data_IF_968824128456
#
_entry.id   IF_968824128456
#
_cell.length_a   1.000
_cell.length_b   1.000
_cell.length_c   1.000
_cell.angle_alpha   90.00
_cell.angle_beta   90.00
_cell.angle_gamma   90.00
#
_symmetry.space_group_name_H-M   'P 1'
#
loop_
_entity.id
_entity.type
_entity.pdbx_description
1 polymer ?
#
# COMPACT_ATOMS: atom_id res chain seq x y z
N UNK A 1 -16.58 -3.76 -1.45
CA UNK A 1 -15.37 -2.54 -0.51
C UNK A 1 -16.08 -2.33 0.38
N UNK A 2 -16.04 -2.46 1.90
CA UNK A 2 -16.12 -2.25 3.02
C UNK A 2 -15.43 -0.87 3.90
N UNK A 3 -16.03 0.43 3.77
CA UNK A 3 -15.06 1.30 4.30
C UNK A 3 -15.68 1.50 5.89
N UNK A 4 -14.72 1.85 6.92
CA UNK A 4 -14.91 1.95 8.19
C UNK A 4 -14.75 3.35 7.86
N UNK A 5 -14.29 4.49 7.32
CA UNK A 5 -14.81 5.88 7.93
C UNK A 5 -14.65 6.43 6.40
N UNK A 6 -15.64 6.73 5.95
CA UNK A 6 -15.90 7.40 4.96
C UNK A 6 -15.64 9.36 5.09
N UNK A 7 -14.97 10.14 4.25
CA UNK A 7 -15.06 11.73 4.46
C UNK A 7 -15.50 12.03 2.85
N UNK A 8 -16.40 13.17 2.67
CA UNK A 8 -16.77 13.63 1.68
C UNK A 8 -15.97 14.49 1.38
N UNK A 9 -14.75 15.07 1.38
CA UNK A 9 -13.71 15.94 1.42
C UNK A 9 -12.96 14.69 1.00
N UNK A 10 -11.66 15.37 -0.26
CA UNK A 10 -11.04 14.69 -0.83
C UNK A 10 -9.76 15.19 -0.73
N UNK A 11 -9.41 14.63 0.65
CA UNK A 11 -7.66 15.00 1.21
C UNK A 11 -7.59 14.04 1.91
N UNK A 12 -6.66 14.33 2.64
CA UNK A 12 -5.58 13.41 3.82
C UNK A 12 -6.64 12.73 5.10
N UNK A 13 -6.84 12.00 5.66
CA UNK A 13 -7.64 11.75 6.51
C UNK A 13 -7.68 12.60 6.97
N UNK A 14 -6.55 13.10 8.16
CA UNK A 14 -7.07 13.74 9.93
C UNK A 14 -7.49 15.12 8.87
N UNK A 15 -7.03 15.92 7.96
CA UNK A 15 -7.73 16.87 7.52
C UNK A 15 -8.91 17.45 7.16
N UNK A 16 -9.11 16.03 6.06
CA UNK A 16 -10.93 15.86 5.46
C UNK A 16 -11.71 15.38 7.02
N UNK A 17 -10.94 14.81 8.29
CA UNK A 17 -11.89 14.50 9.56
C UNK A 17 -11.84 15.44 10.27
N UNK A 18 -11.07 16.60 10.22
CA UNK A 18 -11.47 17.94 10.61
C UNK A 18 -12.41 18.88 10.44
N UNK A 19 -12.09 18.77 9.17
CA UNK A 19 -13.06 19.93 8.40
C UNK A 19 -14.80 19.20 8.45
N UNK A 20 -14.91 18.11 8.64
CA UNK A 20 -16.07 17.41 8.36
C UNK A 20 -16.97 17.42 10.49
N UNK A 21 -15.69 17.96 11.46
CA UNK A 21 -16.14 17.42 12.49
C UNK A 21 -16.47 15.81 13.00
N UNK A 22 -15.41 14.94 12.19
CA UNK A 22 -15.92 13.51 12.19
C UNK A 22 -14.29 13.36 13.22
N UNK A 23 -14.69 12.30 14.17
CA UNK A 23 -12.93 12.38 14.91
C UNK A 23 -12.72 10.55 14.44
N UNK A 24 -11.75 9.95 13.90
CA UNK A 24 -11.18 9.27 13.57
C UNK A 24 -10.42 8.18 15.07
N UNK A 25 -11.30 7.28 15.26
CA UNK A 25 -11.31 7.15 16.98
C UNK A 25 -9.59 5.66 16.15
N UNK A 26 -8.69 6.19 16.56
CA UNK A 26 -7.88 4.67 15.86
C UNK A 26 -7.63 3.81 17.28
N UNK A 27 -7.67 3.89 17.91
CA UNK A 27 -7.99 2.80 19.07
C UNK A 27 -8.84 2.07 18.32
N UNK A 28 -9.97 2.14 18.34
CA UNK A 28 -10.95 1.55 17.93
C UNK A 28 -10.82 0.68 17.01
N UNK A 29 -9.78 1.41 15.78
CA UNK A 29 -9.96 1.23 14.41
C UNK A 29 -8.86 -0.08 14.59
N UNK A 30 -7.50 0.20 15.59
CA UNK A 30 -6.52 -0.84 15.98
C UNK A 30 -7.01 -1.86 16.26
N UNK A 31 -7.92 -1.89 17.20
CA UNK A 31 -8.75 -2.97 18.29
C UNK A 31 -9.44 -3.68 17.32
N UNK A 32 -9.96 -3.20 16.19
CA UNK A 32 -11.35 -4.15 14.89
C UNK A 32 -10.47 -4.62 14.34
N UNK A 33 -9.13 -3.94 13.52
CA UNK A 33 -8.48 -5.18 13.14
C UNK A 33 -7.37 -5.80 13.65
N UNK A 34 -6.78 -5.78 14.63
CA UNK A 34 -6.52 -6.73 15.41
C UNK A 34 -7.17 -7.78 15.48
N UNK A 35 -8.38 -7.86 16.04
CA UNK A 35 -9.44 -8.86 16.05
C UNK A 35 -10.15 -9.52 14.73
N UNK A 36 -9.91 -9.21 13.41
CA UNK A 36 -9.90 -9.84 12.40
C UNK A 36 -8.92 -10.02 12.01
N UNK A 37 -7.73 -10.30 12.54
CA UNK A 37 -6.32 -10.32 11.63
C UNK A 37 -5.74 -11.52 11.27
N UNK A 38 -6.50 -12.53 11.77
CA UNK A 38 -6.77 -13.71 11.23
C UNK A 38 -7.77 -13.71 9.68
N UNK A 39 -8.60 -13.19 9.74
CA UNK A 39 -8.91 -13.63 8.35
C UNK A 39 -8.49 -13.28 6.96
N UNK A 40 -9.19 -13.74 5.85
CA UNK A 40 -8.42 -13.71 4.76
C UNK A 40 -8.82 -12.33 3.67
N UNK A 41 -8.61 -10.91 4.14
CA UNK A 41 -8.70 -9.72 3.93
C UNK A 41 -8.00 -9.31 3.38
N UNK A 42 -7.88 -8.52 2.08
CA UNK A 42 -7.06 -7.27 1.77
C UNK A 42 -7.70 -5.66 2.76
N UNK A 43 -6.85 -5.26 3.02
CA UNK A 43 -6.97 -3.88 3.65
C UNK A 43 -6.17 -2.63 2.78
N UNK A 44 -6.74 -2.11 2.16
CA UNK A 44 -6.06 -0.45 1.98
C UNK A 44 -6.01 0.25 2.87
N UNK A 45 -5.21 1.00 2.83
CA UNK A 45 -4.97 2.55 3.64
C UNK A 45 -5.48 3.57 3.05
N UNK A 46 -5.15 4.63 3.39
CA UNK A 46 -5.29 6.08 2.74
C UNK A 46 -4.28 6.37 2.54
N UNK A 47 -3.47 6.43 1.11
CA UNK A 47 -2.28 7.47 0.68
C UNK A 47 -1.08 6.51 1.41
N UNK A 48 -0.43 6.99 1.58
CA UNK A 48 0.78 6.67 1.85
C UNK A 48 1.50 6.17 3.70
N UNK A 49 2.51 5.44 4.11
CA UNK A 49 2.77 4.80 4.90
C UNK A 49 2.32 5.60 6.05
N UNK A 50 3.16 6.71 6.08
CA UNK A 50 3.25 8.22 7.01
C UNK A 50 2.16 9.16 6.94
N UNK A 51 1.12 8.88 6.37
CA UNK A 51 -0.21 9.81 6.46
C UNK A 51 -0.73 9.68 7.40
N UNK A 52 -1.05 11.31 8.11
CA UNK A 52 -2.16 11.21 9.34
C UNK A 52 -3.22 10.91 9.11
N UNK A 53 -4.03 9.69 10.30
CA UNK A 53 -5.32 9.30 10.31
C UNK A 53 -5.82 10.78 10.85
N UNK A 54 -5.00 10.97 12.01
CA UNK A 54 -5.41 12.19 13.08
C UNK A 54 -3.73 12.56 13.96
N UNK A 55 -3.87 13.81 14.22
CA UNK A 55 -3.07 14.88 15.24
C UNK A 55 -2.11 13.58 15.93
N UNK A 56 -2.82 13.22 16.03
CA UNK A 56 -1.66 11.82 17.11
C UNK A 56 -1.10 10.86 16.48
N UNK A 57 -2.18 10.22 15.21
CA UNK A 57 -1.71 8.74 14.86
C UNK A 57 -1.39 8.37 13.25
N UNK A 58 -0.39 7.99 13.05
CA UNK A 58 -0.23 7.53 11.77
C UNK A 58 -0.81 6.32 11.68
N UNK A 59 -0.73 6.46 10.22
CA UNK A 59 -1.63 4.73 9.30
C UNK A 59 -0.38 3.56 9.54
N UNK A 60 0.72 3.74 9.65
CA UNK A 60 1.44 3.10 10.20
C UNK A 60 1.83 2.58 11.50
N UNK A 61 1.45 3.03 12.91
CA UNK A 61 1.15 3.08 13.90
C UNK A 61 0.13 2.34 14.51
N UNK A 62 -1.00 2.66 13.44
CA UNK A 62 -2.61 1.37 13.14
C UNK A 62 -2.19 0.20 13.04
N UNK A 63 -1.19 -0.19 11.82
CA UNK A 63 -1.08 -1.33 11.43
C UNK A 63 -0.14 -2.11 12.16
N UNK A 64 0.65 -1.58 12.98
CA UNK A 64 2.06 -1.93 14.08
C UNK A 64 1.05 -2.31 15.52
N UNK A 65 -0.31 -1.69 15.66
CA UNK A 65 -0.84 -1.80 17.05
C UNK A 65 -1.87 -2.92 16.44
N UNK A 66 -2.11 -3.01 15.07
CA UNK A 66 -3.17 -4.01 15.02
C UNK A 66 -2.36 -5.43 15.04
N UNK A 67 -1.04 -5.23 14.92
CA UNK A 67 0.14 -6.87 14.84
C UNK A 67 -0.13 -7.60 13.54
N UNK A 68 -0.78 -6.36 12.02
CA UNK A 68 -0.79 -6.92 10.95
C UNK A 68 0.15 -6.87 9.88
N UNK A 69 0.61 -8.23 8.98
CA UNK A 69 1.32 -7.74 8.48
C UNK A 69 1.57 -7.14 7.10
N UNK A 70 2.28 -6.79 6.51
CA UNK A 70 2.65 -5.70 4.79
C UNK A 70 2.53 -5.71 4.09
N UNK A 71 1.84 -5.43 3.03
CA UNK A 71 2.77 -5.29 1.49
C UNK A 71 3.09 -4.15 1.11
N UNK A 72 4.32 -3.70 0.42
CA UNK A 72 4.58 -2.58 0.17
C UNK A 72 4.59 -2.56 -1.48
N UNK A 73 3.68 -1.50 -1.95
CA UNK A 73 3.28 -0.92 -3.71
C UNK A 73 4.09 -0.10 -3.43
N UNK A 74 5.20 -0.13 -4.45
CA UNK A 74 6.22 0.67 -4.83
C UNK A 74 6.15 1.17 -6.53
N UNK A 75 6.21 2.25 -6.53
CA UNK A 75 6.55 2.39 -8.55
C UNK A 75 7.85 1.92 -8.98
N UNK A 76 7.83 2.30 -10.09
CA UNK A 76 9.40 1.76 -10.88
C UNK A 76 9.55 2.97 -11.78
N UNK A 77 9.66 4.09 -11.35
CA UNK A 77 9.81 5.50 -12.25
C UNK A 77 10.91 6.16 -11.71
N UNK A 78 11.57 7.14 -12.23
CA UNK A 78 12.68 7.93 -11.89
C UNK A 78 12.05 8.39 -10.51
N UNK A 79 12.65 8.48 -9.03
CA UNK A 79 12.74 8.68 -8.03
C UNK A 79 12.41 7.39 -7.22
N UNK A 80 11.56 6.07 -7.55
CA UNK A 80 11.13 5.00 -6.90
C UNK A 80 12.76 4.42 -5.53
N UNK A 81 13.57 4.36 -6.57
CA UNK A 81 14.82 3.77 -5.53
C UNK A 81 14.53 4.33 -4.16
N UNK A 82 14.51 6.07 -4.04
CA UNK A 82 14.68 6.63 -2.86
C UNK A 82 13.49 6.70 -1.88
N UNK A 83 11.95 6.75 -2.65
CA UNK A 83 10.81 6.52 -1.74
C UNK A 83 10.27 4.89 -1.68
N UNK A 84 11.23 4.47 -2.29
CA UNK A 84 10.70 3.16 -1.49
C UNK A 84 11.50 2.66 -0.07
N UNK A 85 12.95 3.04 -0.75
CA UNK A 85 14.28 2.47 0.56
C UNK A 85 13.66 3.27 1.88
N UNK A 86 13.24 4.59 1.67
CA UNK A 86 12.44 5.73 2.87
C UNK A 86 11.51 5.23 3.56
N UNK A 87 10.39 4.59 2.32
CA UNK A 87 9.14 3.54 2.84
C UNK A 87 9.30 2.04 3.58
N UNK A 88 10.64 1.47 3.25
CA UNK A 88 11.18 0.31 3.68
C UNK A 88 11.68 0.83 5.16
N UNK A 89 12.54 1.84 5.53
CA UNK A 89 12.86 1.97 7.09
C UNK A 89 12.15 2.63 7.93
N UNK A 90 10.96 3.25 7.17
CA UNK A 90 9.68 3.59 7.88
C UNK A 90 9.13 2.28 8.61
N UNK A 91 8.84 1.32 7.57
CA UNK A 91 8.11 -0.28 8.41
C UNK A 91 9.30 -0.60 9.29
N UNK A 92 10.33 -1.36 8.76
CA UNK A 92 11.49 -1.73 9.93
C UNK A 92 11.68 -1.17 11.40
N UNK A 93 11.27 0.20 11.33
CA UNK A 93 11.80 1.27 12.31
C UNK A 93 10.73 0.91 13.43
N UNK A 94 9.66 0.30 12.78
CA UNK A 94 7.94 0.14 13.65
C UNK A 94 8.01 -1.33 13.95
N UNK A 95 9.11 -2.34 13.45
CA UNK A 95 8.93 -3.42 13.38
C UNK A 95 8.09 -4.34 13.01
N UNK A 96 7.07 -3.62 11.93
CA UNK A 96 5.95 -4.64 11.28
C UNK A 96 6.46 -5.06 10.24
N UNK A 97 5.85 -6.51 10.25
CA UNK A 97 6.56 -7.89 9.25
C UNK A 97 6.09 -7.38 8.05
N UNK A 98 7.04 -6.90 6.87
CA UNK A 98 6.87 -6.80 5.64
C UNK A 98 6.86 -7.95 4.73
N UNK A 99 5.79 -8.21 4.56
CA UNK A 99 5.98 -9.61 3.64
C UNK A 99 6.71 -9.33 1.94
N UNK A 100 6.64 -8.17 1.59
CA UNK A 100 7.52 -8.28 0.45
C UNK A 100 7.03 -6.42 -0.26
N UNK A 101 7.52 -6.53 -1.24
CA UNK A 101 7.08 -5.26 -2.74
C UNK A 101 6.32 -5.65 -3.46
N UNK A 102 5.34 -5.06 -4.07
CA UNK A 102 5.02 -5.67 -5.47
C UNK A 102 5.02 -4.52 -6.13
N UNK A 103 5.10 -4.10 -7.51
CA UNK A 103 5.96 -3.65 -7.89
C UNK A 103 4.65 -2.59 -9.37
N UNK A 104 4.70 -1.58 -9.40
CA UNK A 104 3.27 -1.34 -10.26
C UNK A 104 4.12 0.15 -10.91
N UNK A 105 3.75 0.42 -12.48
CA UNK A 105 4.12 1.66 -12.76
C UNK A 105 3.82 1.08 -14.25
N UNK A 106 3.73 2.22 -15.32
CA UNK A 106 4.22 2.42 -16.69
C UNK A 106 5.57 1.95 -16.89
N UNK A 107 5.92 0.58 -17.40
CA UNK A 107 7.19 0.55 -17.61
C UNK A 107 8.31 1.20 -18.38
N UNK A 108 9.88 1.64 -18.20
CA UNK A 108 10.21 2.35 -18.78
C UNK A 108 11.94 1.54 -18.99
N UNK A 109 12.80 2.32 -19.36
CA UNK A 109 14.36 1.40 -19.37
C UNK A 109 14.90 1.56 -18.36
N UNK A 110 14.33 2.03 -17.02
CA UNK A 110 14.89 1.55 -16.39
C UNK A 110 13.83 0.94 -15.11
N UNK A 111 13.00 0.48 -15.34
CA UNK A 111 12.25 -0.49 -14.73
C UNK A 111 13.09 -1.38 -14.00
N UNK A 112 13.78 -2.41 -14.93
CA UNK A 112 13.96 -3.65 -14.47
C UNK A 112 15.63 -2.98 -13.60
N UNK A 113 16.18 -2.51 -13.46
CA UNK A 113 17.35 -1.86 -13.00
C UNK A 113 16.87 -1.36 -11.63
N UNK A 114 15.70 -0.80 -11.46
CA UNK A 114 15.10 0.05 -10.21
C UNK A 114 14.53 -1.40 -9.31
N UNK A 115 13.94 -2.29 -10.07
CA UNK A 115 13.41 -2.98 -9.10
C UNK A 115 14.71 -3.68 -8.94
N UNK A 116 15.71 -4.00 -9.43
CA UNK A 116 16.67 -4.85 -8.84
C UNK A 116 17.46 -4.30 -7.77
N UNK A 117 17.89 -2.70 -8.31
CA UNK A 117 18.86 -1.87 -6.89
C UNK A 117 17.64 -1.84 -5.32
N UNK A 118 16.29 -1.75 -5.80
CA UNK A 118 15.62 -1.92 -4.36
C UNK A 118 15.73 -2.81 -3.93
N UNK A 119 15.59 -4.48 -4.61
CA UNK A 119 15.67 -5.48 -3.69
C UNK A 119 16.60 -5.50 -3.17
N UNK A 120 17.94 -5.53 -4.18
CA UNK A 120 19.32 -5.79 -3.55
C UNK A 120 19.97 -4.94 -2.32
N UNK A 121 19.20 -3.36 -2.23
CA UNK A 121 19.96 -2.64 -1.30
C UNK A 121 19.02 -2.91 0.41
N UNK A 122 17.51 -2.99 -0.08
CA UNK A 122 16.61 -3.36 0.87
C UNK A 122 16.98 -4.82 1.72
N UNK A 123 17.12 -6.08 0.49
CA UNK A 123 16.84 -7.56 1.49
C UNK A 123 15.50 -8.09 1.04
N UNK A 124 14.35 -7.09 0.79
CA UNK A 124 12.92 -7.39 0.83
C UNK A 124 12.79 -8.28 -0.12
N UNK A 125 12.15 -9.27 -0.42
CA UNK A 125 11.88 -9.99 -1.66
C UNK A 125 10.70 -9.07 -2.48
N UNK A 126 10.64 -9.29 -3.77
CA UNK A 126 9.91 -8.88 -4.82
C UNK A 126 8.54 -9.70 -5.27
N UNK A 127 7.37 -9.80 -4.41
CA UNK A 127 6.31 -10.04 -4.79
C UNK A 127 5.79 -10.18 -6.32
N UNK A 128 6.08 -9.58 -7.11
CA UNK A 128 6.08 -9.39 -8.42
C UNK A 128 5.32 -7.92 -9.21
N UNK A 129 5.08 -7.86 -9.95
CA UNK A 129 5.01 -6.31 -10.81
C UNK A 129 3.75 -6.32 -11.54
N UNK A 130 2.79 -5.42 -11.66
CA UNK A 130 1.93 -5.04 -12.58
C UNK A 130 2.05 -3.69 -13.29
N UNK A 131 2.31 -3.80 -14.66
CA UNK A 131 2.63 -2.71 -15.45
C UNK A 131 1.69 -2.49 -16.60
N UNK A 132 1.29 -0.93 -16.51
CA UNK A 132 0.19 0.25 -17.08
C UNK A 132 0.57 0.60 -18.83
N UNK A 133 -0.21 0.11 -19.64
CA UNK A 133 0.33 1.21 -20.94
C UNK A 133 0.61 2.27 -20.85
N UNK A 134 -0.08 3.06 -20.12
CA UNK A 134 0.66 4.43 -20.04
C UNK A 134 -0.38 5.19 -18.28
N UNK A 135 0.37 6.88 -18.05
CA UNK A 135 -0.48 7.07 -16.70
C UNK A 135 -1.73 7.85 -16.86
N UNK A 136 -2.39 7.78 -17.88
CA UNK A 136 -3.98 7.78 -18.45
C UNK A 136 -4.76 7.16 -17.62
N UNK A 137 -6.02 8.16 -17.00
CA UNK A 137 -6.88 7.18 -16.30
C UNK A 137 -7.80 6.30 -17.54
N UNK A 138 -8.23 5.29 -17.28
CA UNK A 138 -8.83 4.09 -17.78
C UNK A 138 -9.89 4.13 -17.32
N UNK A 139 -11.18 3.56 -18.20
CA UNK A 139 -12.23 3.08 -17.54
C UNK A 139 -12.13 1.89 -16.78
N UNK A 140 -13.47 1.94 -16.19
CA UNK A 140 -13.27 0.22 -15.68
C UNK A 140 -13.97 -1.07 -16.89
N UNK A 141 -14.02 -0.58 -17.34
CA UNK A 141 -14.02 -1.62 -18.79
C UNK A 141 -12.83 -2.11 -19.44
N UNK A 142 -12.12 -0.76 -19.85
CA UNK A 142 -10.72 -0.82 -20.55
C UNK A 142 -9.96 -1.52 -19.50
N UNK A 143 -9.84 -1.22 -17.78
CA UNK A 143 -8.65 -2.09 -16.85
C UNK A 143 -9.41 -3.58 -16.99
N UNK A 144 -10.91 -3.44 -17.17
CA UNK A 144 -10.46 -5.11 -17.62
C UNK A 144 -10.47 -6.00 -18.51
N UNK A 145 -10.73 -5.79 -19.81
CA UNK A 145 -10.08 -5.99 -20.98
C UNK A 145 -8.66 -6.05 -21.38
N UNK A 146 -8.10 -4.84 -20.87
CA UNK A 146 -6.58 -4.79 -21.32
C UNK A 146 -5.81 -4.87 -20.22
N UNK A 147 -5.96 -5.11 -18.80
CA UNK A 147 -5.13 -5.05 -17.78
C UNK A 147 -5.19 -6.30 -16.76
N UNK A 148 -6.76 -6.40 -16.38
CA UNK A 148 -6.53 -7.73 -15.88
C UNK A 148 -6.05 -9.28 -17.08
N UNK A 149 -5.99 -9.26 -17.42
CA UNK A 149 -5.27 -10.52 -18.26
C UNK A 149 -3.63 -10.41 -18.38
N UNK A 150 -3.25 -9.16 -18.09
CA UNK A 150 -1.81 -9.13 -17.96
C UNK A 150 -1.28 -9.32 -16.34
N UNK A 151 -2.18 -9.33 -15.64
CA UNK A 151 -1.91 -9.88 -13.69
C UNK A 151 -1.72 -11.11 -13.79
N UNK A 152 -1.02 -11.67 -13.67
CA UNK A 152 -0.63 -13.24 -12.98
C UNK A 152 -1.42 -13.19 -11.92
N UNK A 153 -2.42 -14.00 -11.30
CA UNK A 153 -3.11 -14.07 -10.36
C UNK A 153 -2.82 -14.82 -9.93
N UNK A 154 -2.16 -16.06 -10.09
CA UNK A 154 -1.33 -17.36 -9.94
C UNK A 154 -0.05 -16.98 -8.88
N UNK A 155 0.80 -16.50 -9.68
CA UNK A 155 1.81 -15.86 -9.17
C UNK A 155 1.78 -14.70 -8.00
N UNK A 156 1.01 -13.81 -8.55
CA UNK A 156 0.93 -12.69 -7.75
C UNK A 156 -0.21 -12.87 -6.10
N UNK A 157 -0.95 -13.64 -6.22
CA UNK A 157 -1.56 -13.64 -4.92
C UNK A 157 -1.24 -14.92 -4.49
N UNK A 158 -0.11 -15.91 -4.87
CA UNK A 158 -0.29 -16.87 -3.93
C UNK A 158 1.50 -16.32 -3.45
N UNK A 159 2.06 -15.58 -3.57
CA UNK A 159 3.26 -15.36 -3.03
C UNK A 159 2.63 -14.16 -2.14
N UNK A 160 1.55 -13.89 -2.33
CA UNK A 160 0.73 -12.10 -0.92
C UNK A 160 0.05 -13.44 0.30
N UNK A 161 -0.99 -14.57 -0.08
CA UNK A 161 -1.74 -14.99 0.96
C UNK A 161 -1.03 -16.65 1.04
N UNK A 162 -0.05 -16.58 1.33
CA UNK A 162 0.51 -17.81 2.09
C UNK A 162 1.97 -17.74 2.90
#
# INVERSE_FOLDING_TARGET
MKNYYSLAFAGSPHYSSELEGTEIDTDELSRHLYSIRDEKIIIEGAGGLLVPLNRRMLTLEVIRQAEIPLILVAPTSLGAINQTLLSIEAIQNRNIDLKGIYFLGVPDKTTEDNIRTITEWSGVISLGSFFLNSNERISCECFQEECIPKFDLDESIKNILV
#
